data_IF_093338579366
#
_entry.id   IF_093338579366
#
_cell.length_a   1.000
_cell.length_b   1.000
_cell.length_c   1.000
_cell.angle_alpha   90.00
_cell.angle_beta   90.00
_cell.angle_gamma   90.00
#
_symmetry.space_group_name_H-M   'P 1'
#
loop_
_entity.id
_entity.type
_entity.pdbx_description
1 polymer ?
#
# COMPACT_ATOMS: atom_id res chain seq x y z
N UNK A 1 4.97 -9.81 22.02
CA UNK A 1 5.22 -8.86 20.83
C UNK A 1 5.98 -8.88 20.54
N UNK A 2 7.68 -9.19 21.10
CA UNK A 2 8.78 -9.32 20.05
C UNK A 2 8.48 -10.59 18.94
N UNK A 3 8.29 -11.92 19.95
CA UNK A 3 7.77 -13.11 19.48
C UNK A 3 7.06 -12.92 17.86
N UNK A 4 6.14 -11.85 18.07
CA UNK A 4 5.05 -12.30 17.23
C UNK A 4 5.59 -11.07 15.79
N UNK A 5 6.42 -10.14 16.24
CA UNK A 5 7.18 -9.40 14.98
C UNK A 5 8.22 -10.33 14.28
N UNK A 6 8.96 -11.44 15.23
CA UNK A 6 9.82 -11.73 14.22
C UNK A 6 9.61 -13.44 14.25
N UNK A 7 8.42 -13.68 14.42
CA UNK A 7 7.83 -14.97 13.58
C UNK A 7 8.03 -15.47 12.46
N UNK A 8 8.19 -16.51 12.44
CA UNK A 8 7.93 -17.59 10.88
C UNK A 8 6.96 -16.83 10.34
N UNK A 9 7.28 -16.71 8.82
CA UNK A 9 5.93 -16.56 7.80
C UNK A 9 6.01 -17.44 7.00
N UNK A 10 4.92 -17.36 6.29
CA UNK A 10 4.76 -18.44 4.95
C UNK A 10 5.78 -18.04 3.93
N UNK A 11 5.97 -19.13 3.43
CA UNK A 11 6.63 -18.90 2.10
C UNK A 11 5.97 -18.11 0.90
N UNK A 12 4.98 -18.18 0.63
CA UNK A 12 4.01 -17.84 -0.80
C UNK A 12 3.58 -16.44 0.03
N UNK A 13 3.53 -14.96 -0.43
CA UNK A 13 2.32 -14.24 -0.36
C UNK A 13 2.11 -13.37 -1.71
N UNK A 14 0.70 -13.82 -2.27
CA UNK A 14 0.64 -13.28 -3.48
C UNK A 14 0.44 -12.29 -3.63
N UNK A 15 -0.16 -11.23 -2.63
CA UNK A 15 -0.32 -10.11 -2.61
C UNK A 15 0.02 -9.10 -1.11
N UNK A 16 1.22 -8.32 -1.55
CA UNK A 16 1.69 -7.28 -0.20
C UNK A 16 1.07 -6.33 -0.33
N UNK A 17 -0.05 -5.58 0.51
CA UNK A 17 0.30 -4.25 0.43
C UNK A 17 1.38 -3.41 1.97
N UNK A 18 1.90 -2.14 1.42
CA UNK A 18 2.71 -1.57 2.23
C UNK A 18 2.11 -0.09 2.18
N UNK A 19 2.21 0.47 3.76
CA UNK A 19 1.67 2.07 3.97
C UNK A 19 2.60 2.47 4.73
N UNK A 20 2.43 3.86 5.19
CA UNK A 20 3.11 4.60 5.72
C UNK A 20 2.44 4.64 6.82
N UNK A 21 2.47 4.80 7.93
CA UNK A 21 2.04 5.67 9.50
C UNK A 21 2.60 6.88 9.93
N UNK A 22 2.91 8.10 9.94
CA UNK A 22 3.11 9.48 10.36
C UNK A 22 2.95 9.38 11.68
N UNK A 23 3.58 9.03 12.85
CA UNK A 23 3.24 9.41 14.42
C UNK A 23 4.81 10.31 15.33
N UNK A 24 3.81 11.13 16.16
CA UNK A 24 5.01 11.82 16.75
C UNK A 24 5.96 11.13 18.03
N UNK A 25 6.92 11.22 17.57
CA UNK A 25 7.87 9.88 18.63
C UNK A 25 8.80 11.17 19.34
N UNK A 26 9.00 10.99 20.21
CA UNK A 26 10.53 11.68 21.18
C UNK A 26 11.62 10.67 20.90
N UNK A 27 12.56 10.81 20.37
CA UNK A 27 13.89 11.07 18.97
C UNK A 27 15.40 11.23 19.96
N UNK A 28 16.10 11.10 21.27
CA UNK A 28 16.90 12.18 21.69
C UNK A 28 16.05 12.92 22.91
N UNK A 29 16.55 14.21 22.43
CA UNK A 29 15.82 15.45 22.91
C UNK A 29 14.79 15.81 22.40
N UNK A 30 14.68 15.77 20.32
CA UNK A 30 13.72 15.80 19.53
C UNK A 30 11.98 15.35 19.45
N UNK A 31 10.86 16.02 19.42
CA UNK A 31 9.99 15.36 18.91
C UNK A 31 10.03 15.25 17.06
N UNK A 32 10.35 13.73 16.44
CA UNK A 32 10.10 13.81 15.25
C UNK A 32 8.62 13.39 14.86
N UNK A 33 8.26 13.58 13.48
CA UNK A 33 7.03 13.10 12.91
C UNK A 33 7.73 11.35 11.89
N UNK A 34 7.54 10.28 12.73
CA UNK A 34 8.45 9.51 12.51
C UNK A 34 7.33 8.42 11.71
N UNK A 35 8.24 8.06 10.26
CA UNK A 35 7.03 7.18 9.31
C UNK A 35 7.27 5.53 10.02
N UNK A 36 6.06 5.15 10.16
CA UNK A 36 6.23 3.69 10.35
C UNK A 36 5.29 3.13 9.23
N UNK A 37 5.92 2.06 8.82
CA UNK A 37 5.59 1.00 7.65
C UNK A 37 4.97 0.00 8.24
N UNK A 38 3.70 0.11 7.85
CA UNK A 38 2.50 -1.52 7.72
C UNK A 38 2.71 -2.75 6.70
N UNK A 39 2.73 -3.98 7.05
CA UNK A 39 2.95 -4.68 5.80
C UNK A 39 2.12 -5.93 6.15
N UNK A 40 1.08 -5.67 5.23
CA UNK A 40 0.02 -6.69 5.28
C UNK A 40 0.51 -7.27 4.02
N UNK A 41 0.24 -8.78 4.20
CA UNK A 41 -0.30 -9.79 3.20
C UNK A 41 -1.36 -10.69 3.06
N UNK A 42 -1.64 -11.40 1.80
CA UNK A 42 -2.62 -12.22 1.83
C UNK A 42 -1.99 -13.56 1.79
N UNK A 43 -1.76 -14.70 2.19
CA UNK A 43 -1.84 -16.40 2.34
C UNK A 43 -2.47 -16.78 1.19
N UNK A 44 -1.28 -18.16 0.70
CA UNK A 44 -2.06 -19.12 -0.03
C UNK A 44 -3.72 -20.17 0.21
N UNK A 45 -4.01 -19.40 1.44
CA UNK A 45 -5.36 -20.03 1.81
C UNK A 45 -6.36 -18.77 1.52
N UNK A 46 -5.89 -17.58 1.52
CA UNK A 46 -6.51 -16.33 1.08
C UNK A 46 -6.41 -15.84 2.17
N UNK A 47 -6.21 -16.07 3.42
CA UNK A 47 -6.04 -15.23 4.45
C UNK A 47 -4.87 -13.79 4.62
N UNK A 48 -5.81 -13.19 6.02
CA UNK A 48 -4.85 -11.77 5.65
C UNK A 48 -3.84 -12.21 6.52
N UNK A 49 -2.52 -11.49 6.78
CA UNK A 49 -1.68 -11.54 7.81
C UNK A 49 -0.69 -10.14 7.57
N UNK A 50 -0.32 -9.99 9.58
CA UNK A 50 0.16 -8.60 9.28
C UNK A 50 1.43 -9.11 9.70
N UNK A 51 2.66 -8.50 8.30
CA UNK A 51 3.88 -9.42 8.28
C UNK A 51 4.99 -8.39 8.86
N UNK A 52 4.52 -7.20 9.03
CA UNK A 52 5.64 -6.03 9.61
C UNK A 52 4.51 -5.01 10.11
N UNK A 53 5.28 -4.44 11.51
CA UNK A 53 5.25 -2.60 11.91
C UNK A 53 6.76 -2.20 12.04
N UNK A 54 7.13 -1.33 11.33
CA UNK A 54 8.35 -0.97 11.33
C UNK A 54 8.57 0.70 11.48
N UNK A 55 8.99 1.02 12.39
CA UNK A 55 9.43 2.85 12.20
C UNK A 55 10.62 2.69 11.28
N UNK A 56 10.33 3.70 10.50
CA UNK A 56 11.28 4.01 9.74
C UNK A 56 12.10 5.94 9.87
N UNK A 57 13.17 5.85 10.19
CA UNK A 57 13.57 7.40 10.39
C UNK A 57 13.06 8.35 8.79
N UNK A 58 13.69 7.59 8.00
CA UNK A 58 13.11 7.98 6.44
C UNK A 58 12.80 7.25 5.63
N UNK A 59 11.92 7.72 4.75
CA UNK A 59 11.75 6.52 3.65
C UNK A 59 12.25 6.68 2.71
N UNK A 60 13.79 6.20 2.41
CA UNK A 60 14.31 5.39 1.42
C UNK A 60 14.59 4.29 1.06
N UNK A 61 15.01 3.76 -0.34
CA UNK A 61 15.46 2.19 -0.83
C UNK A 61 15.64 1.83 0.44
N UNK A 62 17.00 1.90 0.77
CA UNK A 62 17.66 1.21 1.75
C UNK A 62 16.79 0.77 3.09
N UNK A 63 15.81 1.88 3.49
CA UNK A 63 15.36 1.45 3.98
C UNK A 63 14.37 0.17 4.05
N UNK A 64 13.39 0.81 2.71
CA UNK A 64 12.18 -0.60 2.14
C UNK A 64 13.51 -1.88 1.78
N UNK A 65 14.26 -1.77 1.39
CA UNK A 65 15.09 -3.03 1.35
C UNK A 65 15.53 -3.76 2.61
N UNK A 66 15.64 -2.98 3.45
CA UNK A 66 16.33 -3.60 4.99
C UNK A 66 14.27 -3.97 5.47
N UNK A 67 13.31 -3.49 5.00
CA UNK A 67 12.00 -3.84 5.46
C UNK A 67 11.90 -5.27 4.72
N UNK A 68 12.08 -5.35 3.18
CA UNK A 68 12.20 -6.66 2.80
C UNK A 68 12.65 -7.57 2.57
N UNK A 69 13.94 -7.63 3.39
CA UNK A 69 15.08 -8.51 3.84
C UNK A 69 14.86 -8.84 4.85
N UNK A 70 13.66 -7.97 6.08
CA UNK A 70 13.71 -8.53 7.27
C UNK A 70 12.81 -9.54 6.75
N UNK A 71 11.38 -9.20 6.09
CA UNK A 71 10.42 -10.48 5.71
C UNK A 71 11.16 -11.13 5.16
N UNK A 72 12.19 -11.86 4.01
CA UNK A 72 12.71 -13.00 3.86
C UNK A 72 13.33 -13.44 4.76
N UNK A 73 14.05 -12.88 5.45
CA UNK A 73 14.62 -13.68 7.05
C UNK A 73 13.67 -14.57 7.56
N UNK A 74 12.64 -14.01 7.63
CA UNK A 74 11.63 -14.79 8.38
C UNK A 74 10.57 -16.11 7.34
N UNK A 75 11.20 -15.92 6.41
CA UNK A 75 10.82 -16.81 5.31
C UNK A 75 9.92 -16.43 4.03
N UNK A 76 9.89 -15.55 3.52
CA UNK A 76 8.79 -14.98 2.90
C UNK A 76 9.90 -14.84 1.29
N UNK A 77 9.15 -15.62 0.30
CA UNK A 77 9.90 -16.06 -0.86
C UNK A 77 9.78 -15.77 -1.98
N UNK A 78 7.94 -15.72 -2.32
CA UNK A 78 7.18 -15.76 -3.16
C UNK A 78 6.11 -14.52 -3.32
N UNK A 79 6.37 -14.04 -4.05
CA UNK A 79 5.23 -12.32 -4.14
C UNK A 79 4.63 -11.84 -5.42
N UNK A 80 3.56 -12.12 -5.67
CA UNK A 80 3.17 -11.83 -7.13
C UNK A 80 3.30 -10.25 -7.15
N UNK A 81 2.67 -9.86 -6.47
CA UNK A 81 2.18 -8.20 -6.22
C UNK A 81 2.25 -7.75 -5.15
N UNK A 82 3.10 -6.22 -5.53
CA UNK A 82 2.66 -5.51 -4.24
C UNK A 82 2.19 -4.47 -4.39
N UNK A 83 1.05 -3.76 -3.64
CA UNK A 83 0.53 -2.55 -3.67
C UNK A 83 0.99 -1.44 -2.64
N UNK A 84 1.12 -0.56 -3.29
CA UNK A 84 1.82 0.98 -2.15
C UNK A 84 1.17 2.41 -2.93
N UNK A 85 1.47 3.62 -2.09
CA UNK A 85 1.03 4.47 -2.64
C UNK A 85 3.26 4.85 -3.33
N UNK A 86 3.00 5.94 -4.56
CA UNK A 86 3.85 5.83 -5.59
C UNK A 86 5.08 7.01 -4.17
N UNK A 87 5.94 5.81 -4.04
CA UNK A 87 7.51 6.61 -4.07
C UNK A 87 8.26 5.61 -4.62
N UNK A 88 9.55 6.23 -4.88
CA UNK A 88 10.59 6.19 -5.80
C UNK A 88 11.33 4.92 -5.36
N UNK A 89 11.98 5.02 -3.85
CA UNK A 89 12.72 4.41 -3.77
C UNK A 89 11.67 2.82 -3.06
N UNK A 90 10.52 2.88 -2.70
CA UNK A 90 9.84 1.61 -2.38
C UNK A 90 9.59 1.08 -3.68
N UNK A 91 9.02 1.74 -4.62
CA UNK A 91 8.89 1.28 -6.49
C UNK A 91 10.12 0.13 -6.39
N UNK A 92 11.63 0.73 -6.33
CA UNK A 92 12.99 0.43 -7.04
C UNK A 92 13.18 -1.13 -5.77
N UNK A 93 13.03 -0.56 -4.50
CA UNK A 93 13.06 -1.74 -3.24
C UNK A 93 12.28 -2.72 -3.70
N UNK A 94 11.43 -3.10 -4.04
CA UNK A 94 9.78 -4.07 -4.67
C UNK A 94 10.56 -5.14 -6.01
N UNK A 95 11.21 -3.96 -6.81
CA UNK A 95 11.98 -5.19 -7.98
C UNK A 95 12.70 -5.77 -7.49
N UNK A 96 14.02 -4.86 -6.98
CA UNK A 96 15.14 -5.68 -6.21
C UNK A 96 15.14 -6.94 -5.65
N UNK A 97 14.06 -6.86 -4.46
CA UNK A 97 13.52 -7.24 -3.35
C UNK A 97 12.77 -9.09 -4.01
N UNK A 98 12.20 -8.44 -4.96
CA UNK A 98 10.77 -9.91 -5.10
C UNK A 98 11.23 -9.59 -6.86
N UNK A 99 12.13 -10.77 -6.79
CA UNK A 99 11.82 -10.93 -8.89
C UNK A 99 10.79 -11.31 -9.39
N UNK A 100 10.53 -11.04 -10.61
CA UNK A 100 8.86 -11.20 -11.30
C UNK A 100 7.66 -10.59 -10.42
N UNK A 101 8.12 -9.95 -9.35
CA UNK A 101 7.13 -9.41 -8.65
C UNK A 101 6.25 -8.08 -9.49
N UNK A 102 4.99 -7.81 -9.60
CA UNK A 102 4.26 -6.74 -10.15
C UNK A 102 4.24 -5.63 -8.98
N UNK A 103 4.36 -4.17 -9.15
CA UNK A 103 3.99 -3.31 -8.42
C UNK A 103 2.86 -2.51 -8.72
N UNK A 104 1.99 -2.55 -8.39
CA UNK A 104 0.80 -1.97 -8.08
C UNK A 104 0.67 -0.08 -7.90
N UNK A 105 0.87 0.56 -8.40
CA UNK A 105 0.46 1.94 -7.76
C UNK A 105 -1.11 2.17 -7.55
N UNK A 106 -1.12 2.74 -5.99
CA UNK A 106 -2.63 2.80 -4.99
C UNK A 106 -3.01 3.97 -6.39
N UNK A 107 -4.22 3.15 -7.09
CA UNK A 107 -4.99 4.00 -7.78
C UNK A 107 -6.12 5.41 -7.07
N UNK A 108 -6.16 5.37 -5.60
CA UNK A 108 -6.87 6.42 -4.35
C UNK A 108 -6.01 7.68 -4.50
N UNK A 109 -4.69 7.36 -4.26
CA UNK A 109 -3.14 7.61 -4.15
C UNK A 109 -3.22 8.40 -5.03
N UNK A 110 -2.86 7.85 -6.25
CA UNK A 110 -3.13 8.34 -7.58
C UNK A 110 -3.56 9.57 -8.25
N UNK A 111 -5.05 9.12 -7.88
CA UNK A 111 -5.71 10.04 -8.48
C UNK A 111 -6.11 11.60 -7.42
N UNK A 112 -5.76 11.37 -5.96
CA UNK A 112 -5.21 12.50 -5.76
C UNK A 112 -4.26 13.35 -5.94
N UNK A 113 -3.18 12.88 -6.41
CA UNK A 113 -2.02 13.62 -6.81
C UNK A 113 -2.50 14.29 -8.33
N UNK A 114 -3.36 13.51 -9.24
CA UNK A 114 -3.71 14.38 -10.19
C UNK A 114 -5.21 15.34 -10.45
N UNK A 115 -5.93 15.28 -9.23
CA UNK A 115 -6.83 16.00 -8.95
C UNK A 115 -5.93 17.40 -8.40
N UNK A 116 -4.99 17.49 -6.94
CA UNK A 116 -4.13 18.36 -6.95
C UNK A 116 -3.73 19.37 -7.75
N UNK A 117 -3.65 19.37 -8.66
CA UNK A 117 -3.22 19.90 -10.12
C UNK A 117 -4.87 20.77 -10.63
N UNK A 118 -5.64 20.64 -9.92
CA UNK A 118 -7.09 21.04 -10.49
C UNK A 118 -7.75 22.48 -9.87
N UNK A 119 -8.30 23.29 -10.23
CA UNK A 119 -9.19 24.06 -9.00
C UNK A 119 -10.24 22.86 -8.43
N UNK A 120 -10.51 23.60 -7.08
CA UNK A 120 -11.38 22.82 -6.14
C UNK A 120 -12.57 22.68 -7.24
N UNK A 121 -13.27 23.69 -7.28
CA UNK A 121 -14.70 23.54 -8.39
C UNK A 121 -14.58 22.56 -9.39
N UNK A 122 -13.60 22.50 -10.10
CA UNK A 122 -13.38 21.12 -10.99
C UNK A 122 -13.16 20.14 -10.46
N UNK A 123 -12.84 19.45 -9.32
CA UNK A 123 -12.18 18.20 -9.23
C UNK A 123 -13.66 16.80 -8.97
N UNK A 124 -14.50 17.48 -8.11
CA UNK A 124 -15.66 16.23 -8.47
C UNK A 124 -16.06 15.97 -9.62
N UNK A 125 -16.61 16.77 -11.06
CA UNK A 125 -16.92 16.61 -12.15
C UNK A 125 -15.54 15.45 -12.76
N UNK A 126 -14.33 16.15 -12.72
CA UNK A 126 -13.00 15.45 -13.75
C UNK A 126 -12.73 14.08 -12.86
N UNK A 127 -13.02 13.97 -11.71
CA UNK A 127 -12.91 13.03 -10.72
C UNK A 127 -14.05 11.82 -10.84
N UNK A 128 -15.14 12.06 -11.58
CA UNK A 128 -16.08 11.02 -11.77
C UNK A 128 -15.42 10.88 -13.19
N UNK A 129 -15.11 11.61 -14.05
CA UNK A 129 -14.35 11.06 -15.56
C UNK A 129 -13.36 9.88 -15.08
N UNK A 130 -12.34 10.77 -14.50
CA UNK A 130 -10.78 9.90 -14.46
C UNK A 130 -10.81 8.73 -13.80
N UNK A 131 -11.90 8.16 -12.94
CA UNK A 131 -12.02 7.20 -11.93
C UNK A 131 -12.58 6.32 -13.16
N UNK A 132 -13.27 6.44 -14.68
CA UNK A 132 -13.73 5.26 -15.56
C UNK A 132 -12.10 4.79 -16.48
N UNK A 133 -10.86 5.24 -15.91
CA UNK A 133 -10.07 4.45 -16.49
C UNK A 133 -9.53 3.14 -15.82
N UNK A 134 -10.37 3.21 -14.48
CA UNK A 134 -9.59 1.81 -13.76
C UNK A 134 -11.24 1.33 -13.12
N UNK A 135 -12.17 1.45 -14.36
CA UNK A 135 -13.55 0.47 -13.97
C UNK A 135 -13.68 0.14 -15.89
N UNK A 136 -13.23 0.16 -16.46
CA UNK A 136 -12.61 -0.99 -17.64
C UNK A 136 -12.58 -2.18 -17.48
N UNK A 137 -13.23 -2.94 -18.55
CA UNK A 137 -13.39 -4.41 -18.39
C UNK A 137 -11.83 -4.85 -18.63
N UNK A 138 -10.24 -4.38 -18.91
CA UNK A 138 -9.37 -4.73 -19.67
C UNK A 138 -8.57 -3.58 -20.11
N UNK A 139 -7.44 -4.16 -19.88
CA UNK A 139 -5.88 -3.29 -19.85
C UNK A 139 -5.99 -2.60 -20.60
N UNK A 140 -6.07 -3.36 -22.18
CA UNK A 140 -6.04 -2.63 -23.67
C UNK A 140 -7.52 -0.71 -23.26
N UNK A 141 -8.35 -1.53 -23.27
CA UNK A 141 -9.77 -0.66 -22.75
C UNK A 141 -9.29 0.35 -21.97
N UNK A 142 -8.24 0.07 -20.97
CA UNK A 142 -8.74 1.45 -19.91
C UNK A 142 -7.42 2.62 -20.75
N UNK A 143 -6.04 1.67 -21.19
CA UNK A 143 -5.33 2.33 -21.77
C UNK A 143 -5.69 3.72 -23.00
N UNK A 144 -6.86 2.77 -24.12
CA UNK A 144 -7.41 3.69 -24.83
C UNK A 144 -8.27 4.70 -24.39
N UNK A 145 -8.99 3.90 -22.86
CA UNK A 145 -9.10 5.46 -22.29
C UNK A 145 -8.98 6.49 -21.47
N UNK A 146 -8.04 5.93 -21.53
CA UNK A 146 -7.13 6.82 -20.48
C UNK A 146 -6.16 8.00 -21.97
N UNK A 147 -5.80 7.55 -22.97
CA UNK A 147 -5.23 8.12 -23.81
C UNK A 147 -6.32 9.55 -24.64
N UNK A 148 -7.26 8.72 -24.96
CA UNK A 148 -8.25 9.59 -24.90
C UNK A 148 -9.00 11.00 -24.18
N UNK A 149 -8.79 10.72 -22.57
CA UNK A 149 -8.91 11.21 -21.71
C UNK A 149 -8.14 12.30 -21.83
N UNK A 150 -6.44 12.12 -21.72
CA UNK A 150 -5.67 13.01 -22.15
C UNK A 150 -5.51 13.91 -23.30
N UNK A 151 -5.80 13.23 -24.38
CA UNK A 151 -6.26 14.30 -25.31
C UNK A 151 -7.37 15.64 -24.86
N UNK A 152 -8.48 14.90 -24.55
CA UNK A 152 -9.38 15.81 -24.01
C UNK A 152 -8.83 17.22 -23.09
N UNK A 153 -8.09 16.95 -22.11
CA UNK A 153 -7.74 17.69 -20.95
C UNK A 153 -6.38 18.09 -20.74
N UNK A 154 -5.56 17.72 -21.63
CA UNK A 154 -4.02 17.84 -22.03
C UNK A 154 -4.05 19.72 -22.09
N UNK A 155 -4.91 20.32 -23.32
CA UNK A 155 -4.75 21.87 -23.02
C UNK A 155 -4.85 22.48 -21.82
N UNK A 156 -5.72 22.06 -21.61
CA UNK A 156 -6.63 22.61 -20.14
C UNK A 156 -5.86 22.34 -18.84
N UNK A 157 -5.26 21.04 -18.43
CA UNK A 157 -4.49 20.64 -17.32
C UNK A 157 -3.45 19.79 -17.66
N UNK A 158 -2.17 20.74 -18.20
CA UNK A 158 -1.47 19.80 -18.44
C UNK A 158 -0.45 19.17 -17.72
N UNK A 159 -0.43 19.75 -16.64
CA UNK A 159 0.60 19.02 -15.11
C UNK A 159 -0.27 17.77 -14.75
N UNK A 160 -1.75 18.25 -14.68
CA UNK A 160 -2.51 17.04 -14.13
C UNK A 160 -2.31 15.65 -15.30
N UNK A 161 -2.61 16.01 -16.72
CA UNK A 161 -2.36 15.10 -17.55
C UNK A 161 -0.86 14.25 -17.72
N UNK A 162 0.18 15.29 -17.53
CA UNK A 162 1.39 14.92 -17.50
C UNK A 162 1.43 13.90 -15.99
N UNK A 163 1.20 13.77 -15.19
CA UNK A 163 0.96 13.09 -13.81
C UNK A 163 0.32 11.99 -14.17
N UNK A 164 -1.08 11.95 -15.10
CA UNK A 164 -1.29 10.59 -15.06
C UNK A 164 -0.56 9.67 -16.50
N UNK A 165 0.08 10.08 -17.10
CA UNK A 165 0.92 9.55 -18.04
C UNK A 165 2.06 9.16 -17.14
N UNK A 166 2.47 9.74 -16.69
CA UNK A 166 4.04 9.46 -15.49
C UNK A 166 3.54 7.95 -14.87
N UNK A 167 2.32 7.86 -14.66
CA UNK A 167 2.16 6.77 -13.65
C UNK A 167 0.61 5.54 -13.74
N UNK A 168 0.41 5.88 -15.11
CA UNK A 168 -0.94 5.18 -15.61
C UNK A 168 -0.41 3.46 -15.78
N UNK A 169 0.64 3.34 -16.50
CA UNK A 169 0.77 2.23 -16.37
C UNK A 169 0.76 1.46 -15.29
N UNK A 170 1.62 1.95 -14.11
CA UNK A 170 1.79 1.05 -13.19
C UNK A 170 0.64 1.37 -11.69
N UNK A 171 -0.13 2.25 -12.12
CA UNK A 171 -1.55 2.02 -11.24
C UNK A 171 -2.48 0.95 -12.41
N UNK A 172 -2.33 0.25 -13.11
CA UNK A 172 -3.40 -0.50 -14.31
C UNK A 172 -2.56 -1.76 -13.79
N UNK A 173 -1.75 -2.27 -13.27
CA UNK A 173 -0.84 -3.68 -12.90
C UNK A 173 -1.83 -4.69 -12.39
N UNK A 174 -2.86 -4.51 -11.53
CA UNK A 174 -4.23 -5.11 -10.98
C UNK A 174 -5.09 -5.94 -12.13
N UNK A 175 -4.88 -5.29 -13.55
CA UNK A 175 -5.60 -5.98 -14.90
C UNK A 175 -4.92 -7.38 -15.47
N UNK A 176 -3.54 -7.67 -14.92
CA UNK A 176 -2.42 -8.85 -15.17
C UNK A 176 -3.30 -10.27 -13.88
N UNK A 177 -4.38 -9.30 -13.25
CA UNK A 177 -4.86 -10.76 -12.27
C UNK A 177 -6.13 -10.96 -12.15
N UNK A 178 -6.45 -10.85 -13.59
CA UNK A 178 -7.98 -11.13 -13.69
C UNK A 178 -8.64 -11.95 -12.32
N UNK A 179 -8.25 -12.90 -12.30
CA UNK A 179 -8.55 -13.96 -11.60
C UNK A 179 -8.71 -12.99 -9.80
N UNK A 180 -8.69 -11.95 -9.83
CA UNK A 180 -8.37 -11.47 -8.37
C UNK A 180 -9.63 -10.14 -8.85
N UNK A 181 -10.94 -9.57 -7.49
CA UNK A 181 -11.74 -8.57 -7.63
C UNK A 181 -10.60 -7.74 -7.41
N UNK A 182 -10.51 -6.24 -8.84
CA UNK A 182 -9.84 -5.28 -8.69
C UNK A 182 -10.15 -4.41 -7.47
N UNK A 183 -11.46 -4.65 -6.79
CA UNK A 183 -11.45 -3.70 -5.70
C UNK A 183 -10.48 -4.14 -4.31
N UNK A 184 -9.77 -4.80 -4.20
CA UNK A 184 -9.36 -5.85 -3.36
C UNK A 184 -7.75 -4.88 -3.78
N UNK A 185 -6.97 -5.34 -4.93
CA UNK A 185 -5.67 -5.22 -5.18
C UNK A 185 -5.54 -3.87 -5.98
N UNK A 186 -6.33 -3.29 -6.15
CA UNK A 186 -5.80 -1.70 -7.17
C UNK A 186 -5.74 -0.52 -5.70
N UNK A 187 -5.86 -0.81 -4.75
CA UNK A 187 -6.00 0.54 -4.10
C UNK A 187 -5.05 -0.22 -2.27
N UNK A 188 -4.66 0.88 -2.05
CA UNK A 188 -4.16 0.72 -0.17
C UNK A 188 -5.51 0.65 0.78
N UNK A 189 -6.42 0.62 0.30
CA UNK A 189 -7.43 0.92 1.05
C UNK A 189 -7.76 0.15 2.15
N UNK A 190 -6.97 -1.57 2.19
CA UNK A 190 -7.35 -2.74 3.18
C UNK A 190 -6.25 -2.04 4.37
N UNK A 191 -5.30 -1.21 3.91
CA UNK A 191 -4.22 -0.52 5.34
C UNK A 191 -4.44 0.55 5.91
N UNK A 192 -5.17 1.66 4.68
CA UNK A 192 -6.01 2.83 5.51
C UNK A 192 -6.99 2.43 6.17
N UNK A 193 -7.74 1.21 6.20
CA UNK A 193 -8.90 0.98 6.96
C UNK A 193 -7.96 0.38 8.96
N UNK A 194 -6.73 -0.16 8.68
CA UNK A 194 -6.16 -0.66 10.06
C UNK A 194 -5.50 0.44 10.50
N UNK A 195 -4.81 1.74 9.69
CA UNK A 195 -4.21 2.56 9.79
C UNK A 195 -4.92 3.42 10.55
N UNK A 196 -6.62 3.57 10.24
CA UNK A 196 -7.31 4.66 10.91
C UNK A 196 -7.08 4.07 12.23
N UNK A 197 -7.71 2.71 12.46
CA UNK A 197 -8.03 2.02 13.49
C UNK A 197 -6.61 2.18 14.71
N UNK A 198 -5.29 1.69 14.01
CA UNK A 198 -4.22 2.38 14.89
C UNK A 198 -4.24 3.75 15.38
N UNK A 199 -4.44 4.87 14.24
CA UNK A 199 -4.32 5.93 14.56
C UNK A 199 -5.51 6.36 15.91
N UNK A 200 -6.37 5.64 15.64
CA UNK A 200 -7.46 5.88 17.01
C UNK A 200 -7.02 5.92 18.53
N UNK A 201 -6.13 4.77 18.06
CA UNK A 201 -5.61 4.14 19.63
C UNK A 201 -4.45 4.65 20.13
N UNK A 202 -3.68 4.98 19.05
CA UNK A 202 -2.63 5.79 19.35
C UNK A 202 -2.94 7.48 19.17
N UNK A 203 -3.51 8.06 18.92
CA UNK A 203 -3.92 9.60 18.92
C UNK A 203 -4.26 10.25 20.52
N UNK A 204 -4.73 9.24 20.99
CA UNK A 204 -4.70 9.50 22.74
C UNK A 204 -3.50 9.63 23.49
N UNK A 205 -2.41 9.36 22.67
CA UNK A 205 -1.21 9.30 23.76
C UNK A 205 -0.38 10.96 23.24
N UNK A 206 -0.68 11.67 22.29
CA UNK A 206 -0.23 12.86 21.45
C UNK A 206 1.14 12.65 21.18
N UNK A 207 2.39 12.23 21.66
CA UNK A 207 3.35 12.46 22.18
C UNK A 207 4.25 10.83 22.51
N UNK A 208 4.73 9.93 22.35
CA UNK A 208 5.00 9.03 22.24
C UNK A 208 6.57 8.92 23.11
N UNK A 209 6.90 8.26 24.32
CA UNK A 209 8.04 9.24 24.92
C UNK A 209 9.40 8.32 24.03
N UNK A 210 9.15 7.48 23.47
CA UNK A 210 9.91 6.57 22.28
C UNK A 210 9.84 5.30 21.88
N UNK A 211 10.33 5.00 20.25
CA UNK A 211 9.71 4.08 19.59
C UNK A 211 9.10 2.31 20.37
N UNK A 212 10.00 2.78 21.25
CA UNK A 212 9.78 0.83 21.93
C UNK A 212 8.28 0.93 22.07
N UNK A 213 7.85 2.36 22.91
CA UNK A 213 6.10 2.25 23.57
C UNK A 213 5.78 2.36 22.21
N UNK A 214 5.88 2.67 21.08
CA UNK A 214 5.17 3.26 20.31
C UNK A 214 4.46 1.83 19.52
N UNK A 215 5.62 1.54 19.81
CA UNK A 215 5.70 -0.20 18.89
C UNK A 215 5.05 -0.96 19.49
N UNK A 216 5.24 -1.12 20.76
CA UNK A 216 4.44 -2.19 21.81
C UNK A 216 2.97 -1.89 22.03
N UNK A 217 2.47 -0.35 22.23
CA UNK A 217 0.98 -0.57 22.06
C UNK A 217 0.73 -1.07 20.38
N UNK A 218 0.87 -0.80 19.29
CA UNK A 218 0.68 -1.17 18.14
C UNK A 218 1.13 -2.46 18.32
N UNK A 219 2.11 -3.40 18.32
CA UNK A 219 2.14 -4.82 18.11
C UNK A 219 1.14 -5.36 19.19
N UNK A 220 0.40 -5.33 20.25
CA UNK A 220 -0.53 -5.23 20.98
C UNK A 220 -2.01 -4.92 20.16
N UNK A 221 -1.93 -4.45 19.34
CA UNK A 221 -3.52 -4.22 18.80
C UNK A 221 -3.07 -4.95 17.76
N UNK A 222 -2.37 -4.99 17.26
CA UNK A 222 -1.84 -5.70 15.72
C UNK A 222 -2.37 -7.29 15.96
N UNK A 223 -1.58 -7.60 17.26
CA UNK A 223 -1.97 -9.56 17.49
C UNK A 223 -3.66 -9.43 17.55
N UNK A 224 -4.56 -8.90 18.08
CA UNK A 224 -5.83 -8.86 18.00
C UNK A 224 -6.44 -8.87 17.00
N UNK A 225 -5.93 -8.20 16.13
CA UNK A 225 -6.51 -7.97 14.92
C UNK A 225 -5.74 -9.36 14.00
N UNK A 226 -4.66 -9.64 14.01
CA UNK A 226 -4.42 -10.89 13.24
C UNK A 226 -4.95 -12.33 14.05
N UNK A 227 -5.47 -12.30 15.12
CA UNK A 227 -6.45 -13.42 15.61
C UNK A 227 -7.40 -13.29 15.47
N UNK A 228 -7.99 -12.27 14.73
CA UNK A 228 -9.38 -12.02 14.46
C UNK A 228 -9.54 -12.14 12.77
N UNK A 229 -8.37 -12.07 12.04
CA UNK A 229 -8.67 -12.54 10.93
C UNK A 229 -7.87 -14.23 10.31
N UNK A 230 -7.11 -14.84 10.93
CA UNK A 230 -6.96 -15.88 11.03
C UNK A 230 -8.23 -16.79 11.37
N UNK A 231 -9.26 -16.31 12.43
CA UNK A 231 -10.31 -17.09 12.42
C UNK A 231 -11.69 -16.77 11.56
N UNK A 232 -11.41 -15.38 10.78
CA UNK A 232 -12.40 -14.61 10.15
C UNK A 232 -12.35 -15.48 8.70
N UNK A 233 -13.26 -15.22 7.60
CA UNK A 233 -13.45 -15.69 6.56
C UNK A 233 -12.01 -14.59 5.49
N UNK A 234 -11.79 -16.19 4.33
CA UNK A 234 -10.51 -15.95 3.36
C UNK A 234 -10.85 -14.04 2.89
N UNK A 235 -9.84 -13.10 2.78
CA UNK A 235 -9.82 -11.98 2.01
C UNK A 235 -10.31 -12.13 0.33
N UNK A 236 -9.29 -13.05 -0.04
CA UNK A 236 -9.39 -13.64 -1.24
C UNK A 236 -9.94 -15.38 -1.62
N UNK A 237 -10.39 -15.48 -2.08
CA UNK A 237 -11.00 -17.32 -2.10
C UNK A 237 -9.75 -18.36 -2.63
N UNK A 238 -9.21 -19.33 -1.55
CA UNK A 238 -7.71 -20.13 -1.86
C UNK A 238 -7.69 -20.08 -3.77
N UNK A 239 -8.98 -20.74 -3.93
CA UNK A 239 -9.16 -21.13 -5.34
C UNK A 239 -8.35 -20.44 -6.64
N UNK A 240 -8.61 -19.37 -6.15
CA UNK A 240 -8.10 -18.01 -7.26
C UNK A 240 -6.17 -17.91 -6.91
N UNK A 241 -5.90 -18.57 -5.97
CA UNK A 241 -4.67 -18.13 -5.50
C UNK A 241 -3.69 -19.03 -6.30
N UNK A 242 -4.47 -20.16 -6.27
CA UNK A 242 -4.08 -21.67 -7.25
C UNK A 242 -3.62 -21.70 -8.42
#
# INVERSE_FOLDING_TARGET
>A
MEAFRNRPLKKTYPVLWVDALYEKIRYGHRIVNMAVQVVIGIDEEGKRDILAVQPMQEESEATYKSLFDHLKSRGVEDVWLVVSDAHKGLAKAIKESFIGCSWQRCKVHFMRNILAHLPSREKESFASRLKQIWLQPDYTTAMNYADSFMDEYEEKYPDAMKVLAEGLEDSLQFFHFEQIDPRKISSTNILERLNREIRRRTSVVGVFPNQDSYIRLVTSYLMEYHEDWSIGRSYISPTILQ
#
